data_IF_654637927080
#
_entry.id   IF_654637927080
#
_cell.length_a   1.000
_cell.length_b   1.000
_cell.length_c   1.000
_cell.angle_alpha   90.00
_cell.angle_beta   90.00
_cell.angle_gamma   90.00
#
_symmetry.space_group_name_H-M   'P 1'
#
loop_
_entity.id
_entity.type
_entity.pdbx_description
1 polymer ?
#
# COMPACT_ATOMS: atom_id res chain seq x y z
N UNK A 1 -35.57 5.16 46.44
CA UNK A 1 -36.00 3.65 46.25
C UNK A 1 -37.36 3.97 44.96
N UNK A 2 -36.36 2.73 44.05
CA UNK A 2 -36.92 2.57 42.72
C UNK A 2 -35.43 1.82 41.91
N UNK A 3 -34.94 0.72 42.26
CA UNK A 3 -34.73 -0.26 41.47
C UNK A 3 -34.60 -0.40 40.44
N UNK A 4 -33.42 -0.84 40.18
CA UNK A 4 -32.97 -2.21 38.91
C UNK A 4 -33.57 -1.72 37.78
N UNK A 5 -32.38 -1.86 36.74
CA UNK A 5 -32.57 -2.32 35.73
C UNK A 5 -31.30 -2.69 34.35
N UNK A 6 -31.08 -3.97 35.22
CA UNK A 6 -29.72 -4.80 34.54
C UNK A 6 -30.10 -5.49 33.05
N UNK A 7 -28.67 -5.44 32.63
CA UNK A 7 -28.08 -6.35 31.43
C UNK A 7 -29.07 -6.17 30.07
N UNK A 8 -28.01 -6.29 29.12
CA UNK A 8 -28.05 -6.83 28.24
C UNK A 8 -26.30 -7.26 27.26
N UNK A 9 -25.19 -7.91 28.20
CA UNK A 9 -24.03 -7.95 27.41
C UNK A 9 -24.17 -9.35 26.14
N UNK A 10 -24.47 -9.26 25.21
CA UNK A 10 -24.51 -10.27 24.38
C UNK A 10 -23.39 -10.51 23.93
N UNK A 11 -22.02 -11.39 24.87
CA UNK A 11 -21.16 -12.21 24.54
C UNK A 11 -21.55 -13.72 23.56
N UNK A 12 -20.98 -12.95 21.64
CA UNK A 12 -21.86 -14.08 21.06
C UNK A 12 -20.16 -14.73 20.88
N UNK A 13 -19.78 -15.93 22.12
CA UNK A 13 -19.11 -16.94 21.46
C UNK A 13 -19.73 -17.50 20.24
N UNK A 14 -19.66 -17.54 19.00
CA UNK A 14 -19.97 -18.62 18.27
C UNK A 14 -18.29 -19.31 17.75
N UNK A 15 -17.81 -20.09 19.05
CA UNK A 15 -16.67 -21.09 18.91
C UNK A 15 -17.49 -22.15 17.83
N UNK A 16 -17.01 -22.14 16.85
CA UNK A 16 -17.22 -23.29 15.58
C UNK A 16 -16.29 -24.27 16.06
N UNK A 17 -16.34 -25.15 16.78
CA UNK A 17 -16.01 -26.55 17.14
C UNK A 17 -15.75 -27.56 16.34
N UNK A 18 -14.62 -26.91 14.94
CA UNK A 18 -14.66 -28.20 14.27
C UNK A 18 -14.48 -29.88 14.87
N UNK A 19 -15.40 -30.46 14.48
CA UNK A 19 -15.37 -31.75 15.39
C UNK A 19 -13.90 -32.06 14.56
N UNK A 20 -12.97 -32.58 15.30
CA UNK A 20 -11.68 -33.40 15.42
C UNK A 20 -11.73 -33.94 14.41
N UNK A 21 -12.92 -34.96 14.11
CA UNK A 21 -13.11 -36.11 13.01
C UNK A 21 -13.00 -35.25 11.55
N UNK A 22 -13.99 -34.19 11.46
CA UNK A 22 -14.06 -33.31 9.96
C UNK A 22 -12.29 -32.80 9.38
N UNK A 23 -11.95 -32.31 10.63
CA UNK A 23 -10.23 -32.08 10.27
C UNK A 23 -9.48 -32.88 9.93
N UNK A 24 -9.70 -34.55 10.62
CA UNK A 24 -8.93 -35.32 9.99
C UNK A 24 -9.41 -35.95 8.33
N UNK A 25 -10.79 -36.26 8.27
CA UNK A 25 -11.03 -36.11 7.03
C UNK A 25 -10.69 -35.44 5.70
N UNK A 26 -10.74 -33.90 6.21
CA UNK A 26 -9.95 -32.83 5.29
C UNK A 26 -8.46 -32.63 5.19
N UNK A 27 -7.50 -33.47 6.55
CA UNK A 27 -6.08 -33.67 5.80
C UNK A 27 -5.73 -35.02 4.92
N UNK A 28 -7.06 -35.61 5.47
CA UNK A 28 -6.68 -37.40 4.35
C UNK A 28 -7.05 -37.61 2.73
N UNK A 29 -8.06 -36.51 2.98
CA UNK A 29 -8.49 -36.21 1.40
C UNK A 29 -7.51 -35.37 0.68
N UNK A 30 -6.61 -34.04 1.64
CA UNK A 30 -5.10 -33.66 0.84
C UNK A 30 -4.07 -34.67 0.92
N UNK A 31 -3.87 -35.24 1.59
CA UNK A 31 -2.80 -36.64 1.24
C UNK A 31 -3.00 -37.24 0.28
N UNK A 32 -4.24 -37.88 -0.17
CA UNK A 32 -4.65 -38.53 -1.26
C UNK A 32 -4.54 -37.86 -2.34
N UNK A 33 -5.28 -36.75 -2.26
CA UNK A 33 -4.77 -35.79 -3.72
C UNK A 33 -3.13 -35.56 -3.75
N UNK A 34 -2.43 -35.60 -3.09
CA UNK A 34 -0.92 -35.49 -3.07
C UNK A 34 -0.68 -36.64 -3.70
N UNK A 35 -0.90 -38.16 -3.00
CA UNK A 35 -0.12 -39.22 -3.89
C UNK A 35 -0.90 -39.44 -5.14
N UNK A 36 -1.98 -39.35 -5.71
CA UNK A 36 -2.36 -39.93 -6.81
C UNK A 36 -2.17 -39.18 -7.92
N UNK A 37 -0.87 -38.16 -7.78
CA UNK A 37 -0.26 -37.89 -8.93
C UNK A 37 -0.88 -37.05 -10.11
N UNK A 38 -2.21 -36.42 -10.17
CA UNK A 38 -2.98 -35.74 -10.51
C UNK A 38 -2.15 -34.84 -11.44
N UNK A 39 -2.12 -35.55 -12.28
CA UNK A 39 -1.36 -34.91 -13.65
C UNK A 39 -2.11 -33.77 -14.88
N UNK A 40 -2.51 -32.62 -14.29
CA UNK A 40 -3.06 -31.92 -14.70
C UNK A 40 -2.64 -32.18 -15.93
N UNK A 41 -3.53 -32.21 -17.27
CA UNK A 41 -3.48 -32.58 -19.05
C UNK A 41 -3.34 -30.92 -19.71
N UNK A 42 -2.02 -30.61 -19.57
CA UNK A 42 -1.16 -29.88 -20.26
C UNK A 42 -1.61 -29.19 -21.70
N UNK A 43 -2.51 -29.97 -22.01
CA UNK A 43 -3.27 -29.64 -23.44
C UNK A 43 -4.06 -29.09 -24.04
N UNK A 44 -4.01 -27.87 -23.29
CA UNK A 44 -5.01 -26.22 -24.13
C UNK A 44 -4.00 -24.94 -23.81
N UNK A 45 -3.10 -25.46 -24.94
CA UNK A 45 -2.38 -24.19 -25.17
C UNK A 45 -2.22 -24.45 -26.69
N UNK A 46 -2.63 -24.10 -27.36
CA UNK A 46 -2.60 -24.34 -28.84
C UNK A 46 -4.04 -23.51 -29.49
N UNK A 47 -3.70 -22.63 -29.92
CA UNK A 47 -2.66 -21.69 -31.16
C UNK A 47 -2.69 -20.43 -31.01
N UNK A 48 -1.63 -19.37 -30.20
CA UNK A 48 -1.24 -18.00 -31.17
C UNK A 48 -0.33 -17.75 -31.91
N UNK A 49 -0.03 -18.12 -33.14
CA UNK A 49 0.33 -17.58 -33.93
C UNK A 49 2.05 -17.06 -33.56
N UNK A 50 2.86 -18.08 -34.57
CA UNK A 50 4.04 -17.82 -34.08
C UNK A 50 4.83 -17.83 -35.27
N UNK A 51 4.26 -16.33 -35.97
CA UNK A 51 5.01 -15.72 -37.04
C UNK A 51 5.42 -14.14 -36.80
N UNK A 52 6.20 -14.02 -35.64
CA UNK A 52 6.79 -12.63 -36.20
C UNK A 52 8.59 -12.86 -36.22
N UNK A 53 9.05 -13.60 -36.86
CA UNK A 53 10.40 -13.47 -37.26
C UNK A 53 10.66 -12.21 -37.17
N UNK A 54 12.26 -12.23 -35.89
CA UNK A 54 13.22 -11.45 -36.30
C UNK A 54 13.53 -9.50 -36.23
N UNK A 55 12.87 -9.10 -35.65
CA UNK A 55 13.64 -8.07 -35.43
C UNK A 55 14.34 -7.30 -34.29
N UNK A 56 15.70 -7.48 -34.77
CA UNK A 56 16.78 -6.89 -34.63
C UNK A 56 16.89 -6.40 -33.06
N UNK A 57 17.51 -6.64 -32.00
CA UNK A 57 18.50 -5.65 -30.81
C UNK A 57 19.09 -4.28 -31.37
N UNK A 58 17.98 -3.52 -30.72
CA UNK A 58 18.45 -1.86 -30.90
C UNK A 58 18.00 -1.62 -29.82
N UNK A 59 18.79 -2.25 -28.37
CA UNK A 59 18.72 -1.22 -27.06
C UNK A 59 18.58 0.10 -27.41
N UNK A 60 17.72 0.84 -27.24
CA UNK A 60 18.42 2.18 -27.22
C UNK A 60 19.03 2.86 -26.16
N UNK A 61 20.50 3.02 -26.62
CA UNK A 61 21.01 4.42 -25.75
C UNK A 61 20.31 4.92 -24.46
N UNK A 62 20.56 4.93 -23.32
CA UNK A 62 19.92 6.26 -22.59
C UNK A 62 19.99 6.98 -22.95
N UNK A 63 19.20 8.14 -23.64
CA UNK A 63 19.67 9.23 -24.50
C UNK A 63 19.73 10.06 -22.90
N UNK A 64 20.56 11.43 -23.14
CA UNK A 64 20.94 11.97 -21.08
C UNK A 64 19.56 12.67 -21.79
N UNK A 65 19.12 12.51 -19.75
CA UNK A 65 18.31 13.24 -19.53
C UNK A 65 18.96 14.58 -19.34
N UNK A 66 18.32 15.21 -20.72
CA UNK A 66 18.36 16.89 -20.74
C UNK A 66 17.23 17.72 -19.71
N UNK A 67 17.69 17.91 -18.82
CA UNK A 67 17.26 19.36 -18.38
C UNK A 67 16.12 20.04 -18.18
N UNK A 68 14.91 19.27 -18.02
CA UNK A 68 13.54 19.92 -17.73
C UNK A 68 13.63 20.90 -16.50
N UNK A 69 14.18 21.46 -16.56
CA UNK A 69 13.58 22.95 -15.66
C UNK A 69 12.56 23.59 -16.46
N UNK A 70 11.84 23.23 -15.89
CA UNK A 70 9.87 24.12 -16.24
C UNK A 70 9.71 24.45 -15.00
N UNK A 71 10.21 25.80 -15.23
CA UNK A 71 9.03 26.32 -14.38
C UNK A 71 7.51 26.40 -13.26
N UNK A 72 9.09 26.50 -12.05
CA UNK A 72 7.96 26.70 -10.96
C UNK A 72 7.35 28.23 -11.00
N UNK A 73 5.81 28.23 -11.12
CA UNK A 73 5.24 29.19 -10.87
C UNK A 73 5.01 29.52 -9.62
N UNK A 74 5.25 30.69 -8.92
CA UNK A 74 4.61 31.35 -8.16
C UNK A 74 3.42 31.39 -7.69
N UNK A 75 2.65 31.05 -7.62
CA UNK A 75 1.25 31.52 -7.08
C UNK A 75 1.23 31.15 -5.51
N UNK A 76 1.37 32.52 -4.96
CA UNK A 76 1.25 32.28 -3.25
C UNK A 76 -0.38 32.46 -3.31
N UNK A 77 -0.88 31.80 -2.26
CA UNK A 77 -2.13 32.48 -1.01
C UNK A 77 -2.92 31.13 -0.82
N UNK A 78 -2.31 31.03 0.60
CA UNK A 78 -2.56 31.17 1.92
C UNK A 78 -4.59 30.41 2.08
N UNK A 79 -4.48 28.94 3.02
CA UNK A 79 -5.58 28.53 3.44
C UNK A 79 -4.62 27.35 4.10
N UNK A 80 -3.40 27.67 5.13
CA UNK A 80 -3.37 26.80 6.25
C UNK A 80 -3.44 27.42 7.32
N UNK A 81 -4.90 26.91 7.74
CA UNK A 81 -5.34 27.46 9.09
C UNK A 81 -5.76 26.06 9.57
N UNK A 82 -5.64 26.12 10.62
CA UNK A 82 -5.73 25.11 11.52
C UNK A 82 -5.61 23.73 11.96
N UNK A 83 -4.05 23.20 11.93
CA UNK A 83 -4.21 22.04 12.10
C UNK A 83 -2.52 21.92 13.11
N UNK A 84 -2.18 22.64 13.75
CA UNK A 84 -0.77 22.80 14.55
C UNK A 84 -0.80 22.82 16.15
N UNK A 85 -1.64 22.49 16.95
CA UNK A 85 -1.72 22.10 18.25
C UNK A 85 -1.51 20.69 19.05
N UNK A 86 -0.95 19.54 18.11
CA UNK A 86 -0.67 18.56 19.05
C UNK A 86 0.36 17.41 19.28
N UNK A 87 1.45 18.40 18.74
CA UNK A 87 2.68 17.67 19.00
C UNK A 87 4.07 18.91 19.29
N UNK A 88 3.71 19.70 20.05
CA UNK A 88 4.37 20.71 20.82
C UNK A 88 5.77 20.16 22.21
N UNK A 89 5.56 18.69 21.98
CA UNK A 89 6.43 18.36 22.67
C UNK A 89 7.65 17.52 22.78
N UNK A 90 8.28 17.88 22.79
CA UNK A 90 9.76 18.02 23.45
C UNK A 90 10.76 17.19 22.40
N UNK A 91 11.34 17.93 21.36
CA UNK A 91 12.74 18.15 21.17
C UNK A 91 13.46 18.87 20.71
N UNK A 92 13.61 19.31 22.40
CA UNK A 92 14.61 20.59 22.51
C UNK A 92 16.05 19.87 21.56
N UNK A 93 16.35 20.34 20.71
CA UNK A 93 17.36 20.36 20.35
C UNK A 93 18.43 21.28 20.86
N UNK A 94 19.79 20.78 21.35
CA UNK A 94 20.77 21.93 21.86
C UNK A 94 20.89 23.26 21.25
N UNK A 95 20.31 24.26 22.10
CA UNK A 95 20.93 25.42 21.73
C UNK A 95 22.49 25.03 22.46
N UNK A 96 23.54 24.70 21.46
CA UNK A 96 24.46 25.00 21.63
C UNK A 96 25.14 26.64 21.46
N UNK A 97 25.12 27.35 22.64
CA UNK A 97 25.57 28.93 22.72
C UNK A 97 26.81 28.77 21.54
N UNK A 98 27.01 29.41 20.59
CA UNK A 98 27.82 30.19 20.11
C UNK A 98 28.70 31.14 20.81
N UNK A 99 29.75 30.72 21.64
CA UNK A 99 30.63 31.82 22.41
C UNK A 99 31.78 31.51 20.80
N UNK A 100 31.45 32.80 20.18
CA UNK A 100 32.28 33.59 19.13
C UNK A 100 33.42 33.80 19.13
N UNK A 101 34.81 32.79 19.74
CA UNK A 101 35.70 33.13 19.61
C UNK A 101 36.48 33.43 18.43
N UNK A 102 36.21 34.93 18.37
CA UNK A 102 37.30 34.89 16.13
C UNK A 102 38.94 34.69 16.90
N UNK A 103 38.97 33.47 16.22
CA UNK A 103 40.49 33.08 15.91
C UNK A 103 41.34 33.80 15.12
N UNK A 104 42.24 34.69 15.29
CA UNK A 104 43.21 35.20 14.46
C UNK A 104 43.52 33.84 12.90
N UNK A 105 43.07 34.62 11.51
CA UNK A 105 43.79 34.37 10.32
C UNK A 105 45.27 33.78 10.77
N UNK A 106 45.71 32.84 10.94
CA UNK A 106 46.91 32.30 10.12
C UNK A 106 46.51 30.98 8.79
N UNK A 107 46.80 32.05 7.85
CA UNK A 107 46.65 31.00 6.83
C UNK A 107 47.98 30.74 6.32
N UNK A 108 48.53 29.36 7.45
CA UNK A 108 49.99 28.45 7.50
C UNK A 108 49.26 27.63 6.13
N UNK A 109 49.52 28.06 4.55
CA UNK A 109 49.01 27.37 3.08
C UNK A 109 50.62 25.66 3.31
N UNK A 110 49.94 25.15 4.15
CA UNK A 110 50.30 23.80 4.29
C UNK A 110 49.56 23.03 2.99
N UNK A 111 49.73 22.85 2.25
CA UNK A 111 49.59 21.94 1.01
C UNK A 111 49.09 20.44 2.01
N UNK A 112 47.54 20.27 1.63
CA UNK A 112 47.24 18.95 2.35
C UNK A 112 47.86 18.15 2.15
N UNK A 113 48.43 17.54 3.34
CA UNK A 113 49.52 16.58 2.95
C UNK A 113 48.23 15.32 2.87
N UNK A 114 48.45 14.78 1.98
CA UNK A 114 47.66 13.67 1.15
C UNK A 114 48.29 12.32 2.49
N UNK A 115 47.85 12.02 3.77
CA UNK A 115 48.06 10.89 4.31
C UNK A 115 47.72 9.65 3.44
N UNK A 116 48.04 9.05 2.59
CA UNK A 116 47.18 7.68 1.83
C UNK A 116 47.87 6.76 3.06
N UNK A 117 46.85 5.96 2.73
CA UNK A 117 47.06 4.76 4.02
C UNK A 117 47.60 3.91 3.84
N UNK A 118 47.98 3.14 5.01
CA UNK A 118 48.80 2.02 4.95
C UNK A 118 48.63 1.22 3.43
N UNK A 119 47.82 1.13 3.20
CA UNK A 119 47.64 0.83 1.80
C UNK A 119 47.47 0.98 0.35
N UNK A 120 48.15 2.33 0.41
CA UNK A 120 47.87 3.32 -0.53
C UNK A 120 46.83 3.70 -1.58
N UNK A 121 45.71 3.31 -0.97
CA UNK A 121 44.61 3.92 -1.32
C UNK A 121 44.39 5.33 -1.07
N UNK A 122 44.14 6.32 -2.37
CA UNK A 122 43.91 7.59 -1.53
C UNK A 122 42.58 8.01 -1.18
N UNK A 123 42.66 8.47 0.33
CA UNK A 123 41.94 8.64 1.36
C UNK A 123 40.24 9.51 0.52
N UNK A 124 40.15 10.27 -0.24
CA UNK A 124 39.18 10.31 -0.96
C UNK A 124 38.03 9.22 -1.50
N UNK A 125 38.58 7.83 -2.01
CA UNK A 125 37.95 6.87 -2.31
C UNK A 125 36.93 6.30 -0.57
N UNK A 126 37.84 6.39 0.40
CA UNK A 126 36.31 5.94 1.73
C UNK A 126 35.31 7.52 1.85
N UNK A 127 35.81 8.69 1.53
CA UNK A 127 34.37 9.58 1.78
C UNK A 127 33.35 9.60 0.73
N UNK A 128 33.80 8.81 -0.78
CA UNK A 128 32.94 8.75 -1.93
C UNK A 128 32.00 7.68 -1.35
N UNK A 129 32.93 6.76 -0.94
CA UNK A 129 32.25 5.20 -0.59
C UNK A 129 31.11 5.82 0.62
N UNK A 130 31.10 6.49 1.73
CA UNK A 130 30.25 7.47 2.60
C UNK A 130 29.12 8.30 2.56
N UNK A 131 29.75 9.05 1.21
CA UNK A 131 28.22 9.90 0.73
C UNK A 131 27.20 8.58 -0.05
N UNK A 132 27.27 8.56 -0.87
CA UNK A 132 26.44 7.58 -1.33
C UNK A 132 25.82 6.35 -0.45
N UNK A 133 26.19 5.64 0.58
CA UNK A 133 25.62 5.28 1.74
C UNK A 133 24.51 6.48 2.10
N UNK A 134 24.69 7.63 2.83
CA UNK A 134 24.40 8.43 3.06
C UNK A 134 23.27 9.17 2.33
N UNK A 135 23.20 9.32 0.94
CA UNK A 135 22.23 9.71 0.22
C UNK A 135 21.58 8.08 0.09
N UNK A 136 21.54 7.25 -0.20
CA UNK A 136 20.96 6.04 -0.14
C UNK A 136 20.16 6.18 0.90
N UNK A 137 20.47 6.20 2.34
CA UNK A 137 19.56 5.91 3.59
C UNK A 137 18.57 7.29 3.13
N UNK A 138 19.07 8.66 2.68
CA UNK A 138 18.08 9.73 2.73
C UNK A 138 17.04 9.41 1.50
N UNK A 139 17.35 8.96 0.53
CA UNK A 139 16.45 8.35 -0.42
C UNK A 139 15.36 7.28 -0.28
N UNK A 140 15.95 6.75 0.45
CA UNK A 140 15.48 5.47 1.14
C UNK A 140 13.89 5.75 2.31
N UNK A 141 14.66 7.22 3.15
CA UNK A 141 13.76 7.30 4.26
C UNK A 141 12.92 8.73 3.16
N UNK A 142 13.06 9.03 2.35
CA UNK A 142 12.41 9.71 1.74
C UNK A 142 11.09 9.24 0.86
N UNK A 143 11.79 7.90 0.36
CA UNK A 143 10.39 7.13 -0.40
C UNK A 143 9.51 6.50 0.88
N UNK A 144 10.19 5.90 1.80
CA UNK A 144 9.05 5.64 2.88
C UNK A 144 7.98 6.48 3.06
N UNK A 145 8.38 7.75 3.33
CA UNK A 145 7.72 8.83 3.87
C UNK A 145 6.98 9.23 2.99
N UNK A 146 7.02 9.34 1.43
CA UNK A 146 6.09 9.12 0.45
C UNK A 146 5.00 8.20 0.36
N UNK A 147 5.61 7.16 0.61
CA UNK A 147 4.68 6.06 0.37
C UNK A 147 3.36 6.03 1.45
N UNK A 148 4.55 6.30 2.62
CA UNK A 148 3.40 6.59 4.21
C UNK A 148 2.40 8.20 3.75
N UNK A 149 2.61 8.84 3.12
CA UNK A 149 1.85 10.40 3.07
C UNK A 149 1.13 9.62 1.73
N UNK A 150 1.62 8.68 1.29
CA UNK A 150 0.35 8.43 0.15
C UNK A 150 -0.63 7.56 0.45
N UNK A 151 -2.37 8.29 0.41
CA UNK A 151 -3.35 7.81 0.63
C UNK A 151 -3.73 6.45 0.22
N UNK A 152 -4.54 5.46 0.70
CA UNK A 152 -4.61 4.07 -0.24
C UNK A 152 -5.36 4.71 -1.31
N UNK A 153 -4.76 3.82 -1.98
CA UNK A 153 -5.36 3.72 -3.59
C UNK A 153 -6.19 2.46 -3.75
N UNK A 154 -7.43 3.13 -4.55
CA UNK A 154 -8.50 1.95 -4.43
C UNK A 154 -8.38 1.98 -5.59
N UNK A 155 -9.29 0.69 -5.79
CA UNK A 155 -9.57 0.44 -7.59
C UNK A 155 -10.52 1.02 -7.98
N UNK A 156 -11.05 1.44 -9.39
CA UNK A 156 -12.28 2.20 -10.15
C UNK A 156 -13.17 1.72 -9.73
N UNK A 157 -14.26 1.82 -9.71
CA UNK A 157 -15.55 1.01 -9.28
C UNK A 157 -15.94 -0.23 -10.05
N UNK A 158 -15.65 -0.33 -11.48
CA UNK A 158 -16.00 -1.68 -12.57
C UNK A 158 -15.08 -2.56 -12.23
N UNK A 159 -14.11 -2.25 -11.79
CA UNK A 159 -12.64 -3.49 -10.82
C UNK A 159 -12.80 -4.06 -9.65
N UNK A 160 -13.73 -3.16 -8.77
CA UNK A 160 -14.14 -3.41 -7.56
C UNK A 160 -15.13 -4.07 -7.60
N UNK A 161 -16.19 -3.89 -8.37
CA UNK A 161 -17.14 -4.58 -8.20
C UNK A 161 -17.08 -6.21 -9.06
N UNK A 162 -16.19 -5.95 -10.27
CA UNK A 162 -15.61 -7.10 -10.72
C UNK A 162 -15.34 -8.36 -9.51
N UNK A 163 -14.53 -7.40 -8.41
CA UNK A 163 -13.93 -8.32 -7.36
C UNK A 163 -15.00 -9.19 -6.39
N UNK A 164 -15.43 -7.85 -6.19
CA UNK A 164 -16.59 -8.67 -4.91
C UNK A 164 -17.72 -9.23 -5.24
N UNK A 165 -18.33 -9.20 -7.26
CA UNK A 165 -18.78 -10.67 -7.72
C UNK A 165 -18.17 -11.54 -7.54
N UNK A 166 -17.05 -11.85 -8.02
CA UNK A 166 -16.05 -12.86 -7.79
C UNK A 166 -15.93 -13.75 -7.04
N UNK A 167 -16.48 -13.45 -5.80
CA UNK A 167 -15.79 -14.05 -4.76
C UNK A 167 -17.69 -14.78 -4.39
N UNK A 168 -18.66 -15.04 -5.52
CA UNK A 168 -19.50 -15.93 -5.70
C UNK A 168 -20.95 -14.99 -4.48
N UNK A 169 -21.26 -13.93 -4.81
CA UNK A 169 -22.80 -13.32 -4.43
C UNK A 169 -22.84 -13.68 -2.70
N UNK A 170 -21.54 -13.91 -2.22
CA UNK A 170 -21.53 -14.09 -0.55
C UNK A 170 -22.43 -12.91 0.83
N UNK A 171 -22.26 -12.27 -0.20
CA UNK A 171 -22.90 -10.90 0.15
C UNK A 171 -24.23 -10.35 -0.03
N UNK A 172 -25.42 -10.10 0.10
CA UNK A 172 -26.76 -9.84 -0.47
C UNK A 172 -27.20 -8.42 -0.15
N UNK A 173 -26.91 -7.90 1.19
CA UNK A 173 -27.03 -6.74 1.34
C UNK A 173 -25.83 -5.76 1.97
N UNK A 174 -26.29 -4.56 1.77
CA UNK A 174 -24.74 -3.85 2.64
C UNK A 174 -24.55 -4.05 4.36
N UNK A 175 -25.62 -4.37 4.85
CA UNK A 175 -25.47 -5.10 6.35
C UNK A 175 -24.49 -5.87 6.37
N UNK A 176 -24.90 -6.62 5.57
CA UNK A 176 -23.63 -8.37 5.33
C UNK A 176 -22.57 -7.91 4.95
N UNK A 177 -22.45 -6.81 4.11
CA UNK A 177 -20.89 -6.48 3.88
C UNK A 177 -20.76 -5.68 4.93
N UNK A 178 -21.03 -4.86 5.72
CA UNK A 178 -20.46 -4.04 6.71
C UNK A 178 -20.14 -4.98 8.41
N UNK A 179 -20.86 -6.18 8.27
CA UNK A 179 -20.68 -7.22 9.25
C UNK A 179 -19.39 -8.01 8.78
N UNK A 180 -19.16 -8.41 7.58
CA UNK A 180 -18.16 -8.72 7.04
C UNK A 180 -16.61 -7.68 7.33
N UNK A 181 -16.91 -6.51 6.89
CA UNK A 181 -16.35 -5.35 6.66
C UNK A 181 -15.64 -5.41 8.83
N UNK A 182 -16.53 -4.99 9.30
CA UNK A 182 -16.37 -5.01 11.40
C UNK A 182 -15.79 -6.51 11.64
N UNK A 183 -15.91 -7.51 11.31
CA UNK A 183 -15.38 -8.51 11.63
C UNK A 183 -13.67 -8.96 11.56
N UNK A 184 -13.26 -8.18 10.52
CA UNK A 184 -11.87 -7.93 10.47
C UNK A 184 -10.92 -8.91 9.71
N UNK A 185 -11.85 -9.84 8.92
CA UNK A 185 -11.27 -10.89 8.35
C UNK A 185 -10.62 -9.74 7.02
N UNK A 186 -9.09 -10.86 6.36
CA UNK A 186 -8.70 -10.54 5.75
C UNK A 186 -8.50 -9.60 4.44
N UNK A 187 -9.42 -8.58 4.45
CA UNK A 187 -9.48 -7.37 3.59
C UNK A 187 -8.86 -7.24 2.20
N UNK A 188 -8.75 -7.27 1.32
CA UNK A 188 -7.71 -6.68 0.10
C UNK A 188 -7.84 -5.09 0.67
N UNK A 189 -6.63 -4.14 0.45
CA UNK A 189 -6.10 -3.44 0.55
C UNK A 189 -6.51 -1.96 -0.49
N UNK A 190 -7.25 -2.60 -1.47
CA UNK A 190 -7.41 -2.10 -2.48
C UNK A 190 -9.00 -1.74 -2.46
N UNK A 191 -9.83 -2.50 -1.58
CA UNK A 191 -11.16 -1.84 -1.90
C UNK A 191 -11.41 -1.41 -0.76
N UNK A 192 -12.18 -0.18 -1.28
CA UNK A 192 -12.76 0.72 0.37
C UNK A 192 -13.55 -0.16 1.23
N UNK A 193 -13.78 0.43 2.42
CA UNK A 193 -14.53 0.21 3.30
C UNK A 193 -16.07 0.38 3.30
N UNK A 194 -16.41 1.65 2.73
CA UNK A 194 -17.69 1.94 2.92
C UNK A 194 -17.46 2.75 0.93
N UNK A 195 -17.83 1.39 0.36
CA UNK A 195 -17.93 1.56 -1.35
C UNK A 195 -19.53 3.02 -1.25
N UNK A 196 -19.93 2.75 -0.79
CA UNK A 196 -20.74 3.92 -0.96
C UNK A 196 -20.78 5.28 -0.96
N UNK A 197 -20.42 5.59 0.31
CA UNK A 197 -19.59 6.72 0.35
C UNK A 197 -18.24 7.31 -0.63
N UNK A 198 -17.32 6.54 -0.78
CA UNK A 198 -16.30 6.75 -1.09
C UNK A 198 -16.40 7.21 -3.00
N UNK A 199 -17.47 6.18 -3.28
CA UNK A 199 -17.47 6.23 -4.90
C UNK A 199 -18.79 6.93 -5.06
N UNK A 200 -19.71 7.73 -4.16
CA UNK A 200 -20.48 8.62 -4.31
C UNK A 200 -20.04 9.74 -4.71
N UNK A 201 -18.63 10.50 -3.36
CA UNK A 201 -17.82 11.68 -3.91
C UNK A 201 -17.26 11.71 -5.61
N UNK A 202 -16.98 10.37 -5.73
CA UNK A 202 -16.30 10.53 -7.35
C UNK A 202 -17.45 10.70 -8.48
N UNK A 203 -18.97 9.93 -8.06
CA UNK A 203 -20.10 10.32 -8.91
C UNK A 203 -19.95 9.00 -9.50
N UNK A 204 -19.52 7.72 -9.05
CA UNK A 204 -19.63 6.43 -9.68
C UNK A 204 -20.08 5.56 -9.07
N UNK A 205 -21.37 5.97 -8.43
CA UNK A 205 -22.10 4.78 -7.16
C UNK A 205 -23.41 5.13 -8.39
N UNK A 206 -22.99 3.43 -7.99
CA UNK A 206 -24.89 3.21 -8.57
C UNK A 206 -25.79 2.70 -7.93
N UNK A 207 -25.90 1.54 -7.27
CA UNK A 207 -26.53 1.08 -6.21
C UNK A 207 -25.77 -0.29 -5.33
N UNK A 208 -26.31 -0.95 -4.48
CA UNK A 208 -25.78 -1.52 -3.37
C UNK A 208 -26.28 -3.02 -4.11
N UNK A 209 -27.18 -3.26 -4.82
CA UNK A 209 -27.52 -4.42 -5.51
C UNK A 209 -27.04 -4.54 -6.81
N UNK A 210 -26.45 -3.69 -7.47
CA UNK A 210 -25.50 -3.83 -8.81
C UNK A 210 -24.22 -3.93 -8.44
N UNK A 211 -23.51 -3.11 -7.11
CA UNK A 211 -21.93 -3.47 -6.66
C UNK A 211 -21.90 -4.69 -6.23
N UNK A 212 -22.84 -5.51 -5.45
CA UNK A 212 -23.01 -6.95 -4.88
C UNK A 212 -23.47 -7.68 -5.88
N UNK A 213 -23.84 -7.73 -7.22
CA UNK A 213 -24.29 -8.26 -8.21
C UNK A 213 -25.80 -9.14 -7.61
N UNK A 214 -26.27 -8.52 -6.95
CA UNK A 214 -28.00 -8.87 -6.84
C UNK A 214 -28.67 -8.52 -7.64
N UNK A 215 -29.87 -9.55 -8.33
CA UNK A 215 -31.02 -8.54 -9.05
C UNK A 215 -31.49 -7.92 -9.10
N UNK A 216 -32.00 -7.06 -9.20
CA UNK A 216 -32.92 -5.74 -9.10
C UNK A 216 -34.17 -7.01 -8.48
N UNK A 217 -35.28 -6.86 -7.53
CA UNK A 217 -36.44 -7.35 -7.25
C UNK A 217 -37.00 -6.48 -8.41
N UNK A 218 -37.18 -6.61 -9.63
CA UNK A 218 -38.46 -6.18 -10.13
C UNK A 218 -40.09 -6.37 -9.26
N UNK A 219 -40.10 -5.55 -8.53
CA UNK A 219 -41.65 -5.89 -7.77
C UNK A 219 -42.55 -5.30 -8.81
N UNK A 220 -42.76 -5.36 -9.94
CA UNK A 220 -43.63 -5.68 -10.71
C UNK A 220 -44.42 -6.80 -11.34
N UNK A 221 -43.54 -7.98 -10.87
CA UNK A 221 -44.20 -9.12 -11.18
C UNK A 221 -45.06 -9.48 -10.75
N UNK A 222 -45.54 -9.64 -9.63
CA UNK A 222 -46.74 -10.21 -8.86
C UNK A 222 -48.04 -9.31 -8.93
N UNK A 223 -48.26 -8.90 -10.02
CA UNK A 223 -49.48 -8.40 -10.29
C UNK A 223 -51.08 -8.83 -11.35
N UNK A 224 -50.67 -10.40 -11.23
CA UNK A 224 -51.40 -10.98 -12.07
C UNK A 224 -52.21 -11.78 -11.38
#
# INVERSE_FOLDING_TARGET
MTTISSKLAISRQNGIRFSSTVMALTLLLIILHISTGFVIPSSLNTALSRDKLLQSHHRPRPQQLQTYMSKKTNDDDDNDDDEERNNKHLIHYNDFNEDDEKEDDCEDEREPVFCADARGRPAGVVLEDLNWRIEKLRLEEANKRRFLKAGPRFLPYTECQKWVQAWGNRWTSAEEWNDWIASGEKRNSYIPSRPEEYFTRIGGWVSWEHFLGVPEKDENSESH
#
